data_IF_550746532243
#
_entry.id   IF_550746532243
#
_cell.length_a   1.000
_cell.length_b   1.000
_cell.length_c   1.000
_cell.angle_alpha   90.00
_cell.angle_beta   90.00
_cell.angle_gamma   90.00
#
_symmetry.space_group_name_H-M   'P 1'
#
loop_
_entity.id
_entity.type
_entity.pdbx_description
1 polymer ?
#
# COMPACT_ATOMS: atom_id res chain seq x y z
N UNK A 1 17.22 -1.88 -17.30
CA UNK A 1 17.19 -1.96 -15.73
C UNK A 1 16.08 -0.83 -15.29
N UNK A 2 16.51 0.87 -15.88
CA UNK A 2 15.70 1.37 -15.61
C UNK A 2 14.07 1.78 -15.89
N UNK A 3 14.05 1.14 -17.03
CA UNK A 3 12.32 0.44 -17.63
C UNK A 3 11.59 -0.25 -16.24
N UNK A 4 12.28 -1.30 -15.85
CA UNK A 4 11.43 -2.29 -14.97
C UNK A 4 11.26 -1.04 -13.64
N UNK A 5 12.35 -0.66 -13.17
CA UNK A 5 12.07 0.13 -11.98
C UNK A 5 11.41 1.01 -12.19
N UNK A 6 10.65 1.58 -13.49
CA UNK A 6 9.89 2.81 -13.40
C UNK A 6 8.11 2.24 -13.97
N UNK A 7 8.22 0.99 -14.35
CA UNK A 7 7.03 0.30 -14.49
C UNK A 7 6.82 -0.22 -12.90
N UNK A 8 7.75 -0.82 -12.22
CA UNK A 8 7.12 -0.95 -10.60
C UNK A 8 6.69 0.15 -10.05
N UNK A 9 7.66 1.33 -10.30
CA UNK A 9 7.09 2.63 -9.56
C UNK A 9 5.89 3.29 -10.54
N UNK A 10 5.20 3.03 -11.29
CA UNK A 10 4.37 3.27 -11.84
C UNK A 10 2.83 2.54 -11.33
N UNK A 11 3.14 1.26 -11.51
CA UNK A 11 2.35 0.52 -10.80
C UNK A 11 1.41 0.66 -9.37
N UNK A 12 2.41 1.07 -8.53
CA UNK A 12 2.28 1.32 -7.27
C UNK A 12 1.90 3.03 -7.28
N UNK A 13 2.45 3.77 -7.77
CA UNK A 13 1.08 5.27 -8.21
C UNK A 13 0.19 5.29 -8.20
N UNK A 14 0.18 4.29 -9.49
CA UNK A 14 -1.32 4.07 -9.58
C UNK A 14 -2.57 3.80 -8.96
N UNK A 15 -1.95 2.82 -8.22
CA UNK A 15 -2.79 2.07 -7.16
C UNK A 15 -3.21 2.96 -5.79
N UNK A 16 -1.78 3.70 -5.79
CA UNK A 16 -2.05 4.75 -4.78
C UNK A 16 -2.87 6.09 -4.60
N UNK A 17 -2.99 6.36 -6.28
CA UNK A 17 -3.94 7.41 -6.77
C UNK A 17 -5.33 7.14 -6.45
N UNK A 18 -5.56 6.26 -6.97
CA UNK A 18 -7.00 5.29 -6.77
C UNK A 18 -7.48 5.20 -5.81
N UNK A 19 -7.01 4.93 -4.50
CA UNK A 19 -6.99 4.08 -3.08
C UNK A 19 -7.39 6.26 -2.50
N UNK A 20 -6.59 6.51 -3.03
CA UNK A 20 -6.70 8.45 -2.16
C UNK A 20 -8.29 8.70 -3.27
N UNK A 21 -8.41 8.64 -4.44
CA UNK A 21 -10.00 9.05 -4.88
C UNK A 21 -10.77 8.00 -4.32
N UNK A 22 -10.68 6.91 -4.31
CA UNK A 22 -11.75 5.95 -3.33
C UNK A 22 -12.37 6.38 -2.19
N UNK A 23 -10.98 7.13 -1.09
CA UNK A 23 -11.08 7.73 0.30
C UNK A 23 -11.75 9.30 0.26
N UNK A 24 -11.59 9.43 -0.83
CA UNK A 24 -12.64 11.08 -0.78
C UNK A 24 -14.19 11.04 -1.40
N UNK A 25 -14.05 9.96 -2.33
CA UNK A 25 -15.80 9.89 -2.92
C UNK A 25 -16.34 9.11 -1.11
N UNK A 26 -15.86 8.13 -0.71
CA UNK A 26 -16.98 7.57 0.72
C UNK A 26 -16.57 8.52 1.67
N UNK A 27 -16.08 9.50 1.61
CA UNK A 27 -16.31 11.17 2.81
C UNK A 27 -15.32 10.33 3.81
N UNK A 28 -14.00 9.79 4.04
CA UNK A 28 -13.47 9.14 4.96
C UNK A 28 -12.46 10.57 5.47
N UNK A 29 -12.30 10.83 6.94
CA UNK A 29 -12.35 11.62 7.81
C UNK A 29 -11.79 11.09 9.18
N UNK A 30 -11.56 10.13 9.70
CA UNK A 30 -10.86 9.43 10.73
C UNK A 30 -10.29 8.59 10.24
N UNK A 31 -9.10 8.71 10.79
CA UNK A 31 -8.38 7.11 10.73
C UNK A 31 -8.38 5.89 11.48
N UNK A 32 -10.01 5.86 12.45
CA UNK A 32 -10.46 5.06 12.46
C UNK A 32 -11.91 4.31 11.68
N UNK A 33 -11.60 4.94 10.20
CA UNK A 33 -12.73 4.78 9.51
C UNK A 33 -12.39 2.96 8.69
N UNK A 34 -13.21 2.53 8.28
CA UNK A 34 -12.82 0.83 8.13
C UNK A 34 -11.90 1.35 6.26
N UNK A 35 -12.35 2.05 6.00
CA UNK A 35 -11.49 2.16 4.53
C UNK A 35 -10.23 2.70 4.19
N UNK A 36 -10.00 3.27 5.58
CA UNK A 36 -8.82 4.03 5.44
C UNK A 36 -7.82 2.64 6.94
N UNK A 37 -8.87 1.87 7.45
CA UNK A 37 -8.06 0.98 8.51
C UNK A 37 -7.75 -0.52 7.48
N UNK A 38 -8.54 -0.62 6.19
CA UNK A 38 -8.24 -1.93 5.24
C UNK A 38 -7.56 -1.67 4.69
N UNK A 39 -6.54 -0.72 4.31
CA UNK A 39 -5.14 -0.50 3.30
C UNK A 39 -3.97 -0.66 4.08
N UNK A 40 -2.85 -1.33 3.30
CA UNK A 40 -1.59 -1.57 3.83
C UNK A 40 -0.88 -0.25 4.02
N UNK A 41 -0.56 0.08 5.35
CA UNK A 41 0.04 0.84 5.95
C UNK A 41 1.35 0.93 6.53
N UNK A 42 1.85 1.63 6.16
CA UNK A 42 3.55 1.79 6.35
C UNK A 42 3.76 2.94 7.61
N UNK A 43 4.58 2.33 8.69
CA UNK A 43 5.06 3.14 9.83
C UNK A 43 6.48 3.23 10.53
N UNK A 44 7.65 4.18 10.24
CA UNK A 44 8.64 4.40 11.11
C UNK A 44 8.67 4.15 12.63
N UNK A 45 8.68 3.08 13.25
CA UNK A 45 8.11 3.68 14.90
C UNK A 45 8.70 2.37 15.44
N UNK A 46 9.44 3.06 16.96
CA UNK A 46 9.99 2.19 17.55
C UNK A 46 11.77 1.35 16.77
N UNK A 47 12.15 1.82 15.96
CA UNK A 47 13.29 1.96 15.44
C UNK A 47 13.85 1.21 13.82
N UNK A 48 11.90 0.78 14.21
CA UNK A 48 11.52 -0.46 12.89
C UNK A 48 10.93 0.14 11.54
N UNK A 49 10.65 -0.35 10.67
CA UNK A 49 9.36 -0.29 9.53
C UNK A 49 8.89 -1.41 9.98
N UNK A 50 7.35 -0.86 10.23
CA UNK A 50 5.96 -1.26 10.80
C UNK A 50 5.12 -2.07 9.88
N UNK A 51 4.37 -2.49 9.18
CA UNK A 51 3.35 -2.49 8.14
C UNK A 51 2.08 -3.01 9.49
N UNK A 52 1.44 -2.24 8.76
CA UNK A 52 -0.50 -2.56 9.65
C UNK A 52 -1.16 -2.56 8.40
N UNK A 53 -2.39 -3.50 8.33
CA UNK A 53 -3.56 -4.12 7.97
C UNK A 53 -4.63 -4.09 8.75
N UNK A 54 -5.78 -3.63 8.58
CA UNK A 54 -6.87 -3.74 10.11
C UNK A 54 -6.09 -3.66 10.72
N UNK A 55 -6.14 -4.92 11.56
CA UNK A 55 -6.38 -5.19 13.13
C UNK A 55 -4.63 -5.88 13.43
N UNK A 56 -4.32 -6.21 12.60
CA UNK A 56 -2.67 -6.71 12.49
C UNK A 56 -1.56 -5.46 12.00
N UNK A 57 -0.47 -5.88 13.01
CA UNK A 57 0.95 -5.23 12.68
C UNK A 57 2.13 -6.26 12.40
N UNK A 58 2.82 -5.96 11.67
CA UNK A 58 4.15 -6.60 11.33
C UNK A 58 5.09 -5.98 11.14
N UNK A 59 6.56 -6.50 12.03
CA UNK A 59 7.76 -5.83 11.35
C UNK A 59 7.63 -6.43 9.74
N UNK A 60 8.30 -4.90 9.35
CA UNK A 60 8.71 -5.26 7.56
C UNK A 60 10.00 -6.47 7.51
N UNK A 61 9.32 -7.65 6.95
CA UNK A 61 10.54 -8.61 6.61
C UNK A 61 12.24 -7.92 5.59
N UNK A 62 12.43 -6.96 5.23
CA UNK A 62 13.38 -6.71 4.37
C UNK A 62 13.82 -7.40 3.76
N UNK A 63 13.04 -8.57 3.32
CA UNK A 63 13.83 -9.36 1.64
C UNK A 63 13.80 -8.66 0.55
N UNK A 64 14.80 -9.00 0.70
CA UNK A 64 15.32 -8.37 -1.18
C UNK A 64 14.48 -9.30 -1.99
N UNK A 65 13.48 -8.86 -2.77
CA UNK A 65 12.87 -8.95 -3.67
C UNK A 65 13.33 -9.11 -5.85
N UNK A 66 14.27 -8.39 -5.85
CA UNK A 66 14.34 -7.28 -7.06
C UNK A 66 13.68 -6.88 -7.58
N UNK A 67 13.81 -6.34 -8.86
CA UNK A 67 13.07 -5.57 -9.90
C UNK A 67 12.11 -6.46 -10.75
N UNK A 68 11.05 -7.27 -10.17
CA UNK A 68 10.56 -8.32 -11.05
C UNK A 68 9.25 -7.73 -11.29
N UNK A 69 8.54 -8.01 -12.07
CA UNK A 69 7.22 -7.50 -12.59
C UNK A 69 6.01 -7.42 -11.53
N UNK A 70 5.19 -6.03 -11.02
CA UNK A 70 4.23 -6.32 -10.53
C UNK A 70 3.17 -6.69 -10.81
N UNK A 71 2.44 -6.96 -10.29
CA UNK A 71 0.95 -7.42 -10.33
C UNK A 71 -0.16 -6.09 -10.83
N UNK A 72 -0.80 -5.89 -11.60
CA UNK A 72 -1.84 -4.59 -11.06
C UNK A 72 -2.42 -5.01 -10.32
N UNK A 73 -2.97 -4.04 -9.51
CA UNK A 73 -3.57 -4.18 -8.14
C UNK A 73 -4.96 -3.56 -8.55
N UNK A 74 -5.93 -5.01 -8.13
CA UNK A 74 -7.51 -4.34 -8.92
C UNK A 74 -7.78 -4.55 -7.38
N UNK A 75 -9.61 -4.11 -7.64
CA UNK A 75 -10.39 -4.07 -6.38
C UNK A 75 -10.39 -5.87 -6.07
N UNK A 76 -10.49 -7.01 -7.05
CA UNK A 76 -10.49 -7.98 -6.64
C UNK A 76 -9.07 -8.66 -5.83
N UNK A 77 -7.97 -8.07 -5.97
CA UNK A 77 -7.14 -8.42 -5.23
C UNK A 77 -6.91 -7.79 -4.02
N UNK A 78 -7.82 -6.17 -4.22
CA UNK A 78 -7.60 -5.24 -2.27
C UNK A 78 -8.70 -5.65 -1.80
N UNK A 79 -9.17 -6.93 -1.50
CA UNK A 79 -10.51 -7.36 -0.64
C UNK A 79 -9.86 -7.84 0.71
#
# INVERSE_FOLDING_TARGET
MQRAVLSALIVIEVHAKDVAAKLIEENVTSMNDFEWISQLRYYWTRGDLYIRAVNAEFVYGYEYLGNSGRLVITPLTDR
#
